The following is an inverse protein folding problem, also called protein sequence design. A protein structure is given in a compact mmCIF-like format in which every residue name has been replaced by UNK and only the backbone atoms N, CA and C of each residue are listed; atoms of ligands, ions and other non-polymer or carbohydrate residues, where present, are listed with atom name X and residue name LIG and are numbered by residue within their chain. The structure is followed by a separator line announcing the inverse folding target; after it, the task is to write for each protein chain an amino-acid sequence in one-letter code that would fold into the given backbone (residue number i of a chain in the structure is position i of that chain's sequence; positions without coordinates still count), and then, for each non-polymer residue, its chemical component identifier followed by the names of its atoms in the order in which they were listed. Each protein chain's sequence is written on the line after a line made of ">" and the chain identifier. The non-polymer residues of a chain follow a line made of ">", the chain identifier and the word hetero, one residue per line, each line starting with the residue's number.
data_IF_425069420802
#
_entry.id   IF_425069420802
#
_cell.length_a   1.000
_cell.length_b   1.000
_cell.length_c   1.000
_cell.angle_alpha   90.00
_cell.angle_beta   90.00
_cell.angle_gamma   90.00
#
_symmetry.space_group_name_H-M   'P 1'
#
loop_
_entity.id
_entity.type
_entity.pdbx_description
1 polymer ?
#
# COMPACT_ATOMS: atom_id res chain seq x y z
N UNK A 1 -0.79 13.02 0.67
CA UNK A 1 -1.81 13.70 1.95
C UNK A 1 -3.14 13.27 1.63
N UNK A 2 -3.97 13.47 0.39
CA UNK A 2 -5.04 13.28 0.08
C UNK A 2 -5.65 11.86 0.48
N UNK A 3 -5.49 10.81 0.16
CA UNK A 3 -5.59 9.28 0.36
C UNK A 3 -5.56 9.14 2.04
N UNK A 4 -4.91 9.58 2.95
CA UNK A 4 -4.79 9.85 4.66
C UNK A 4 -6.30 10.06 4.52
N UNK A 5 -6.29 11.27 4.07
CA UNK A 5 -7.44 11.95 4.57
C UNK A 5 -8.90 11.55 3.72
N UNK A 6 -8.62 10.47 2.76
CA UNK A 6 -9.65 9.91 2.24
C UNK A 6 -10.20 8.73 3.32
N UNK A 7 -9.55 8.35 3.68
CA UNK A 7 -9.29 6.71 4.08
C UNK A 7 -9.61 7.16 6.09
N UNK A 8 -9.48 8.58 6.60
CA UNK A 8 -9.95 9.08 7.73
C UNK A 8 -11.27 9.59 7.72
N UNK A 9 -11.71 9.88 6.85
CA UNK A 9 -12.99 10.60 6.96
C UNK A 9 -13.81 9.00 6.53
N UNK A 10 -13.30 8.03 5.71
CA UNK A 10 -14.19 7.25 5.61
C UNK A 10 -14.32 5.95 6.66
N UNK A 11 -13.20 6.07 7.46
CA UNK A 11 -13.22 5.41 9.15
C UNK A 11 -14.13 6.30 9.73
N UNK A 12 -14.25 7.69 9.79
CA UNK A 12 -15.53 8.18 10.84
C UNK A 12 -17.01 8.02 9.88
N UNK A 13 -17.58 7.32 8.69
CA UNK A 13 -18.54 7.36 8.23
C UNK A 13 -18.81 8.81 7.53
N UNK A 14 -17.91 9.66 7.30
CA UNK A 14 -17.65 10.66 6.66
C UNK A 14 -18.07 10.43 4.88
N UNK A 15 -19.15 10.04 4.44
CA UNK A 15 -18.34 9.63 3.11
C UNK A 15 -17.96 10.29 1.87
N UNK A 16 -18.95 11.82 2.26
CA UNK A 16 -18.68 12.85 1.41
C UNK A 16 -17.29 13.26 1.16
N UNK A 17 -16.94 13.80 2.36
CA UNK A 17 -15.80 14.12 2.50
C UNK A 17 -14.46 13.00 2.37
N UNK A 18 -14.72 11.88 2.18
CA UNK A 18 -13.63 10.71 2.03
C UNK A 18 -13.76 10.72 0.46
N UNK A 19 -15.01 11.06 -0.23
CA UNK A 19 -14.88 10.99 -1.23
C UNK A 19 -14.64 12.22 -2.48
N UNK A 20 -14.26 13.25 -2.03
CA UNK A 20 -13.98 14.51 -2.53
C UNK A 20 -12.11 14.41 -1.97
N UNK A 21 -11.85 14.11 -1.32
CA UNK A 21 -10.30 13.92 -1.00
C UNK A 21 -9.93 12.57 -1.50
N UNK A 22 -10.69 11.73 -1.90
CA UNK A 22 -10.33 10.41 -3.06
C UNK A 22 -9.94 10.74 -4.58
N UNK A 23 -10.61 11.58 -4.99
CA UNK A 23 -10.96 12.26 -6.02
C UNK A 23 -10.14 13.01 -6.15
N UNK A 24 -9.38 14.36 -4.96
CA UNK A 24 -8.36 15.35 -5.26
C UNK A 24 -7.07 14.35 -5.14
N UNK A 25 -7.25 12.88 -4.65
CA UNK A 25 -5.94 12.25 -4.44
C UNK A 25 -5.29 11.65 -6.13
N UNK A 26 -6.22 11.27 -6.78
CA UNK A 26 -6.52 10.56 -7.73
C UNK A 26 -5.64 12.43 -8.83
N UNK A 27 -6.49 13.14 -8.84
CA UNK A 27 -5.82 14.73 -9.73
C UNK A 27 -4.44 14.63 -9.50
N UNK A 28 -4.38 15.09 -8.06
CA UNK A 28 -2.45 15.44 -7.39
C UNK A 28 -1.56 14.54 -8.34
N UNK A 29 -2.16 12.97 -8.38
CA UNK A 29 -1.17 11.86 -9.17
C UNK A 29 -1.11 12.05 -10.73
N UNK A 30 -1.79 12.80 -11.06
CA UNK A 30 -1.85 13.20 -12.38
C UNK A 30 -0.86 14.68 -12.27
N UNK A 31 -1.17 15.59 -11.76
CA UNK A 31 -0.75 16.74 -11.55
C UNK A 31 0.77 16.85 -11.36
N UNK A 32 0.99 15.58 -10.74
CA UNK A 32 2.24 15.63 -9.84
C UNK A 32 3.38 14.82 -11.18
N UNK A 33 2.56 13.70 -12.00
CA UNK A 33 3.04 13.49 -13.18
C UNK A 33 3.64 14.47 -14.25
N UNK A 34 2.10 15.17 -14.58
CA UNK A 34 2.52 16.06 -15.53
C UNK A 34 3.01 17.10 -15.68
N UNK A 35 3.74 17.31 -14.00
CA UNK A 35 4.57 18.09 -13.37
C UNK A 35 6.46 17.53 -14.20
N UNK A 36 6.47 16.50 -14.26
CA UNK A 36 7.76 15.81 -15.12
C UNK A 36 7.40 15.90 -16.18
N UNK A 37 6.37 15.13 -16.78
CA UNK A 37 6.44 15.33 -18.09
C UNK A 37 6.90 16.39 -19.44
N UNK A 38 6.23 17.76 -18.80
CA UNK A 38 6.35 19.36 -19.25
C UNK A 38 7.57 19.62 -19.05
N UNK A 39 8.53 19.03 -17.70
CA UNK A 39 9.85 19.27 -17.72
C UNK A 39 10.42 19.07 -19.03
N UNK A 40 10.47 17.56 -18.93
CA UNK A 40 11.04 16.81 -20.51
C UNK A 40 10.40 17.38 -21.77
N UNK A 41 9.41 17.39 -21.88
CA UNK A 41 8.85 18.12 -23.01
C UNK A 41 9.93 19.48 -23.25
N UNK A 42 9.86 20.27 -22.15
CA UNK A 42 11.01 21.87 -22.68
C UNK A 42 12.29 20.95 -22.67
N UNK A 43 12.75 20.49 -22.47
CA UNK A 43 14.49 20.03 -23.09
C UNK A 43 14.29 19.47 -24.38
N UNK A 44 13.14 19.39 -24.96
CA UNK A 44 13.36 19.05 -26.53
C UNK A 44 12.78 17.55 -26.38
N UNK A 45 13.24 17.02 -26.07
CA UNK A 45 12.64 15.00 -25.87
C UNK A 45 11.88 14.37 -27.45
N UNK A 46 12.44 13.54 -27.24
CA UNK A 46 11.41 13.27 -28.80
C UNK A 46 11.38 11.51 -28.24
N UNK A 47 11.23 10.92 -27.06
CA UNK A 47 10.61 9.91 -26.53
C UNK A 47 9.05 10.26 -26.20
N UNK A 48 8.38 9.63 -26.86
CA UNK A 48 6.64 9.63 -26.88
C UNK A 48 6.16 8.99 -25.07
N UNK A 49 6.93 8.75 -24.79
CA UNK A 49 6.40 8.35 -23.13
C UNK A 49 7.10 9.11 -22.40
N UNK A 50 7.94 10.25 -22.78
CA UNK A 50 8.39 11.72 -21.76
C UNK A 50 7.49 12.47 -22.36
N UNK A 51 5.99 12.20 -22.75
CA UNK A 51 5.18 13.59 -23.72
C UNK A 51 4.10 13.65 -22.29
N UNK A 52 3.44 14.66 -21.90
CA UNK A 52 2.70 15.35 -21.44
C UNK A 52 1.61 14.40 -21.58
N UNK A 53 0.74 14.12 -20.82
CA UNK A 53 -0.60 13.06 -21.63
C UNK A 53 -1.59 14.25 -21.42
N UNK A 54 -2.60 13.72 -22.47
CA UNK A 54 -3.48 14.76 -22.74
C UNK A 54 -4.56 14.74 -22.02
N UNK A 55 -4.95 16.24 -21.68
CA UNK A 55 -6.12 16.35 -21.09
C UNK A 55 -7.31 15.88 -20.85
N UNK A 56 -7.79 15.58 -22.48
CA UNK A 56 -8.75 14.60 -22.38
C UNK A 56 -8.89 13.32 -22.09
N UNK A 57 -7.81 12.95 -21.69
CA UNK A 57 -7.71 11.37 -21.34
C UNK A 57 -7.32 11.48 -19.57
N UNK A 58 -6.76 12.45 -19.64
CA UNK A 58 -7.16 12.28 -17.50
C UNK A 58 -8.43 12.89 -17.55
N UNK A 59 -9.41 13.55 -18.29
CA UNK A 59 -10.87 14.03 -17.73
C UNK A 59 -11.40 12.56 -18.26
N UNK A 60 -11.34 11.72 -19.06
CA UNK A 60 -11.82 10.22 -19.20
C UNK A 60 -12.20 9.25 -18.12
N UNK A 61 -10.68 9.21 -17.73
CA UNK A 61 -10.06 8.66 -16.72
C UNK A 61 -11.03 9.06 -15.61
N UNK A 62 -10.66 10.14 -15.10
CA UNK A 62 -11.37 10.73 -13.97
C UNK A 62 -12.98 10.37 -14.30
N UNK A 63 -13.97 10.04 -14.88
CA UNK A 63 -15.25 9.99 -14.98
C UNK A 63 -15.33 8.57 -15.64
N UNK A 64 -14.64 7.80 -15.80
CA UNK A 64 -14.39 6.10 -15.96
C UNK A 64 -14.73 5.40 -14.42
N UNK A 65 -15.47 4.22 -15.02
CA UNK A 65 -15.54 3.39 -14.05
C UNK A 65 -14.90 2.63 -13.41
N UNK A 66 -13.48 3.36 -13.39
CA UNK A 66 -12.23 2.55 -12.47
C UNK A 66 -12.42 3.74 -11.56
N UNK A 67 -12.73 4.73 -11.43
CA UNK A 67 -13.05 6.03 -10.38
C UNK A 67 -14.26 5.97 -10.03
N UNK A 68 -14.48 5.79 -8.30
CA UNK A 68 -16.08 5.81 -7.85
C UNK A 68 -16.63 6.80 -7.80
N UNK A 69 -17.38 7.21 -8.45
CA UNK A 69 -18.15 8.65 -9.29
C UNK A 69 -19.06 8.79 -8.03
N UNK A 70 -19.77 7.65 -7.35
CA UNK A 70 -20.40 8.36 -5.85
C UNK A 70 -19.80 8.29 -4.38
N UNK A 71 -20.14 8.87 -3.66
CA UNK A 71 -19.76 8.57 -1.88
C UNK A 71 -20.46 7.42 -1.13
N UNK A 72 -21.28 7.10 -1.82
CA UNK A 72 -22.14 5.87 -1.13
C UNK A 72 -21.57 5.02 -1.70
N UNK A 73 -20.80 4.51 -2.75
CA UNK A 73 -20.31 3.39 -3.21
C UNK A 73 -18.58 2.97 -3.03
N UNK A 74 -18.31 4.46 -2.48
CA UNK A 74 -16.57 4.19 -1.72
C UNK A 74 -16.45 3.49 -1.25
N UNK A 75 -15.41 2.60 -1.10
CA UNK A 75 -14.93 1.30 -0.28
C UNK A 75 -13.69 1.76 0.04
N UNK A 76 -13.00 1.20 1.17
CA UNK A 76 -11.37 0.97 1.39
C UNK A 76 -11.05 0.53 0.48
N UNK A 77 -11.23 -0.33 -0.43
CA UNK A 77 -10.56 -1.09 -1.18
C UNK A 77 -10.14 0.04 -2.28
N UNK A 78 -11.17 0.97 -2.78
CA UNK A 78 -11.03 1.56 -4.11
C UNK A 78 -10.24 2.86 -3.31
N UNK A 79 -9.74 3.20 -2.54
CA UNK A 79 -8.76 4.25 -1.92
C UNK A 79 -8.08 3.72 -1.74
N UNK A 80 -7.35 2.92 -1.43
CA UNK A 80 -6.00 1.87 -1.49
C UNK A 80 -5.51 1.78 -2.44
N UNK A 81 -6.22 1.21 -3.48
CA UNK A 81 -6.25 1.08 -5.17
C UNK A 81 -5.63 2.20 -5.60
N UNK A 82 -6.32 3.08 -5.60
CA UNK A 82 -5.29 4.36 -6.36
C UNK A 82 -4.25 4.71 -5.47
N UNK A 83 -4.85 4.93 -4.23
CA UNK A 83 -3.40 5.21 -3.57
C UNK A 83 -2.09 4.35 -3.83
N UNK A 84 -2.06 3.42 -4.52
CA UNK A 84 -1.18 2.53 -4.63
C UNK A 84 -0.44 2.69 -5.83
N UNK A 85 -1.65 2.93 -6.92
CA UNK A 85 -1.11 3.47 -8.30
C UNK A 85 -0.26 4.97 -8.49
N UNK A 86 -0.99 5.72 -7.47
CA UNK A 86 0.08 6.79 -7.20
C UNK A 86 1.37 7.07 -6.37
N UNK A 87 1.16 5.91 -5.33
CA UNK A 87 2.62 5.80 -5.04
C UNK A 87 3.72 5.06 -5.61
N UNK A 88 3.23 4.31 -6.76
CA UNK A 88 4.22 3.47 -7.32
C UNK A 88 5.02 2.55 -6.21
N UNK A 89 6.40 2.58 -6.48
CA UNK A 89 7.32 2.24 -6.08
C UNK A 89 8.35 2.55 -4.29
N UNK A 90 6.99 2.49 -3.53
CA UNK A 90 6.61 3.57 -2.40
C UNK A 90 6.75 1.77 -1.02
N UNK A 91 7.87 2.65 0.24
CA UNK A 91 7.59 1.14 1.12
C UNK A 91 6.22 1.59 1.66
N UNK A 92 5.61 3.11 1.77
CA UNK A 92 4.33 3.30 2.11
C UNK A 92 3.39 1.93 1.90
N UNK A 93 3.70 1.81 0.57
CA UNK A 93 2.53 0.90 -0.32
C UNK A 93 2.37 -0.65 1.01
N UNK A 94 3.84 -0.61 1.37
CA UNK A 94 3.95 -2.10 2.13
C UNK A 94 3.92 -2.14 3.61
N UNK A 95 3.58 -0.46 3.87
CA UNK A 95 3.20 -0.25 5.63
C UNK A 95 1.98 -1.08 5.01
N UNK A 96 0.70 -0.11 4.81
CA UNK A 96 -0.62 0.07 4.12
C UNK A 96 -0.88 -1.08 3.98
N UNK A 97 -0.25 -2.49 3.57
CA UNK A 97 -0.76 -3.72 3.46
C UNK A 97 -0.42 -4.43 4.30
N UNK A 98 -0.03 -4.12 5.55
CA UNK A 98 0.47 -5.03 6.73
C UNK A 98 -0.54 -4.57 7.42
N UNK A 99 -1.14 -3.44 7.47
CA UNK A 99 -2.14 -2.53 8.12
C UNK A 99 -3.41 -3.28 7.95
N UNK A 100 -3.47 -3.59 6.87
CA UNK A 100 -5.03 -4.03 6.48
C UNK A 100 -4.55 -5.52 6.53
N UNK A 101 -3.60 -6.25 6.85
CA UNK A 101 -3.54 -7.59 6.98
C UNK A 101 -3.45 -8.44 5.79
N UNK A 102 -3.28 -7.28 4.20
CA UNK A 102 -3.05 -8.01 3.05
C UNK A 102 -4.58 -7.95 2.74
N UNK A 103 -4.91 -9.01 1.72
CA UNK A 103 -6.16 -9.58 2.04
C UNK A 103 -6.79 -10.21 2.58
N UNK A 104 -6.29 -10.30 3.62
CA UNK A 104 -7.29 -11.23 5.10
C UNK A 104 -8.66 -10.74 5.50
N UNK A 105 -9.31 -9.83 4.89
CA UNK A 105 -10.47 -9.12 5.36
C UNK A 105 -10.78 -8.58 6.33
N UNK A 106 -10.09 -8.97 7.28
CA UNK A 106 -10.08 -9.30 8.31
C UNK A 106 -9.82 -7.73 9.87
N UNK A 107 -9.65 -6.60 9.02
CA UNK A 107 -9.62 -5.58 9.38
C UNK A 107 -10.71 -4.51 9.56
N UNK A 108 -11.83 -4.33 10.61
CA UNK A 108 -12.43 -3.75 10.66
C UNK A 108 -13.75 -3.78 9.85
N UNK A 109 -14.74 -3.25 9.64
CA UNK A 109 -15.74 -4.08 8.33
C UNK A 109 -15.82 -3.63 6.94
N UNK A 110 -14.55 -3.55 6.94
CA UNK A 110 -13.67 -2.95 5.24
C UNK A 110 -14.01 -4.18 4.24
N UNK A 111 -13.90 -5.62 4.68
CA UNK A 111 -13.92 -6.25 3.67
C UNK A 111 -12.72 -6.72 2.81
N UNK A 112 -12.24 -7.38 2.04
CA UNK A 112 -11.09 -7.53 1.07
C UNK A 112 -10.84 -5.85 0.80
N UNK A 113 -9.63 -5.70 1.41
CA UNK A 113 -9.22 -4.31 0.88
C UNK A 113 -8.02 -4.31 -0.57
N UNK A 114 -6.82 -4.90 -0.21
CA UNK A 114 -6.00 -5.63 -1.58
C UNK A 114 -6.78 -6.70 -2.02
N UNK A 115 -7.58 -6.65 -2.93
CA UNK A 115 -8.23 -7.50 -3.50
C UNK A 115 -7.19 -8.42 -4.59
N UNK A 116 -7.56 -9.96 -4.74
CA UNK A 116 -6.89 -10.84 -5.35
C UNK A 116 -5.33 -11.03 -4.99
N UNK A 117 -4.86 -10.31 -3.78
CA UNK A 117 -3.38 -10.44 -3.33
C UNK A 117 -3.56 -11.75 -2.33
N UNK A 118 -2.34 -12.52 -3.01
CA UNK A 118 -2.13 -14.15 -2.38
C UNK A 118 -0.63 -14.20 -2.69
N UNK A 119 0.06 -15.29 -1.65
CA UNK A 119 1.09 -15.97 -1.89
C UNK A 119 0.88 -16.43 -3.03
N UNK A 120 2.37 -16.55 -4.37
CA UNK A 120 2.20 -17.14 -4.59
C UNK A 120 2.51 -18.38 -5.51
N UNK A 121 1.90 -19.33 -6.05
CA UNK A 121 2.08 -20.83 -6.27
C UNK A 121 3.44 -22.02 -6.05
N UNK A 122 4.13 -20.52 -5.99
CA UNK A 122 5.83 -21.27 -5.93
C UNK A 122 6.50 -20.94 -4.40
N UNK A 123 5.57 -20.39 -3.56
CA UNK A 123 6.08 -19.87 -2.22
C UNK A 123 6.49 -20.97 -1.48
N UNK A 124 7.57 -21.07 -0.75
CA UNK A 124 8.29 -22.32 -0.43
C UNK A 124 8.68 -21.79 1.05
N UNK A 125 9.01 -20.76 1.59
CA UNK A 125 9.43 -20.33 2.53
C UNK A 125 8.76 -20.34 3.41
N UNK A 126 8.10 -21.59 4.05
CA UNK A 126 7.19 -21.48 5.05
C UNK A 126 7.79 -21.92 6.71
N UNK A 127 9.18 -21.53 6.97
CA UNK A 127 9.93 -21.62 7.36
C UNK A 127 9.96 -20.02 8.29
N UNK A 128 9.78 -19.40 7.17
CA UNK A 128 9.61 -17.55 7.88
C UNK A 128 8.38 -17.30 8.05
N UNK A 129 7.17 -17.85 6.95
CA UNK A 129 5.77 -17.21 6.92
C UNK A 129 4.98 -18.49 7.44
N UNK A 130 5.15 -18.61 8.92
CA UNK A 130 4.48 -20.01 9.16
C UNK A 130 3.27 -20.07 9.40
N UNK A 131 2.21 -19.04 8.96
CA UNK A 131 0.98 -18.86 9.15
C UNK A 131 0.41 -20.12 7.43
N UNK A 132 -0.86 -20.85 7.55
CA UNK A 132 -1.24 -20.97 6.42
C UNK A 132 -2.72 -20.52 6.15
N UNK A 133 -3.05 -19.39 6.98
CA UNK A 133 -4.20 -18.96 6.26
C UNK A 133 -3.86 -17.33 6.46
N UNK A 134 -4.46 -16.86 5.22
CA UNK A 134 -4.40 -15.36 4.48
C UNK A 134 -4.65 -14.45 5.99
N UNK A 135 -5.76 -15.01 6.98
CA UNK A 135 -6.32 -14.41 8.46
C UNK A 135 -4.93 -14.15 9.53
N UNK A 136 -4.39 -15.25 9.55
CA UNK A 136 -3.13 -15.62 10.32
C UNK A 136 -1.67 -14.68 9.85
N UNK A 137 -1.93 -14.12 11.30
CA UNK A 137 -0.78 -12.32 10.92
C UNK A 137 0.74 -13.10 10.37
N UNK A 138 1.01 -14.34 10.68
CA UNK A 138 2.44 -15.18 10.46
C UNK A 138 2.30 -16.04 8.80
N UNK A 139 1.21 -15.56 8.22
CA UNK A 139 1.12 -15.34 7.12
C UNK A 139 1.47 -15.04 5.98
N UNK A 140 2.05 -13.75 6.47
CA UNK A 140 2.25 -12.68 5.66
C UNK A 140 3.68 -12.10 5.89
N UNK A 141 4.70 -11.54 5.06
CA UNK A 141 6.13 -11.08 5.11
C UNK A 141 5.44 -9.79 6.20
N UNK A 142 6.35 -9.58 7.58
CA UNK A 142 5.91 -8.50 8.60
C UNK A 142 6.48 -7.62 9.18
N UNK A 143 8.06 -7.56 8.72
CA UNK A 143 9.50 -7.54 8.80
C UNK A 143 10.76 -7.80 8.41
N UNK A 144 11.88 -6.95 8.10
CA UNK A 144 12.79 -7.73 7.81
C UNK A 144 13.41 -7.79 9.18
N UNK A 145 14.67 -8.88 9.20
CA UNK A 145 15.22 -9.30 10.26
C UNK A 145 16.11 -8.24 10.22
N UNK A 146 17.07 -8.41 11.55
CA UNK A 146 18.49 -7.20 11.66
C UNK A 146 19.46 -7.68 11.13
N UNK A 147 20.32 -7.01 10.37
CA UNK A 147 21.63 -7.01 9.90
C UNK A 147 22.71 -7.94 11.06
N UNK A 148 23.53 -9.00 9.96
CA UNK A 148 24.69 -9.35 10.96
C UNK A 148 25.21 -9.03 11.60
N UNK A 149 25.42 -7.25 11.15
CA UNK A 149 26.55 -6.99 12.21
C UNK A 149 25.89 -6.45 13.48
N UNK A 150 24.73 -6.47 13.80
CA UNK A 150 23.94 -6.94 14.87
C UNK A 150 24.13 -8.06 16.14
N UNK A 151 24.30 -9.37 15.03
CA UNK A 151 24.56 -10.53 15.71
C UNK A 151 26.68 -10.59 15.82
N UNK A 152 27.09 -9.78 15.68
CA UNK A 152 28.41 -9.91 15.69
C UNK A 152 28.88 -8.59 17.27
N UNK A 153 28.18 -7.40 16.93
CA UNK A 153 29.14 -6.40 18.12
C UNK A 153 27.74 -6.00 18.87
N UNK A 154 26.43 -6.60 19.01
CA UNK A 154 25.45 -6.05 20.01
C UNK A 154 24.60 -7.66 19.94
N UNK A 155 25.27 -8.58 19.84
CA UNK A 155 24.43 -9.76 20.06
C UNK A 155 23.05 -9.99 21.16
N UNK A 156 23.72 -9.62 22.63
CA UNK A 156 22.57 -9.82 23.70
C UNK A 156 21.43 -8.82 23.64
N UNK A 157 21.73 -7.34 23.02
CA UNK A 157 20.72 -6.43 23.00
C UNK A 157 19.53 -6.86 21.63
N UNK A 158 20.46 -7.17 20.96
CA UNK A 158 19.58 -7.91 19.46
C UNK A 158 18.84 -9.22 20.10
N UNK A 159 19.35 -10.08 20.82
CA UNK A 159 18.52 -11.68 21.63
C UNK A 159 17.39 -10.71 22.43
N UNK A 160 17.86 -9.61 22.99
CA UNK A 160 16.39 -8.98 23.93
C UNK A 160 15.27 -8.35 22.91
N UNK A 161 16.02 -7.76 22.26
CA UNK A 161 14.85 -7.23 21.57
C UNK A 161 13.56 -7.86 20.58
N UNK A 162 13.35 -9.04 20.57
CA UNK A 162 12.50 -9.72 20.15
C UNK A 162 13.00 -11.37 20.28
N UNK A 163 12.20 -12.59 21.13
CA UNK A 163 11.91 -13.58 21.38
C UNK A 163 12.47 -14.28 20.04
N UNK A 164 12.23 -13.66 18.60
CA UNK A 164 12.29 -14.57 17.64
C UNK A 164 13.82 -13.70 16.94
N UNK A 165 14.59 -12.73 17.21
CA UNK A 165 15.40 -12.27 16.47
C UNK A 165 16.42 -13.08 15.79
N UNK A 166 16.50 -14.25 16.51
CA UNK A 166 17.83 -14.98 15.13
C UNK A 166 17.20 -16.30 14.64
N UNK A 167 15.66 -16.66 14.88
CA UNK A 167 15.51 -17.73 14.16
C UNK A 167 14.45 -17.21 12.90
N UNK A 168 13.95 -18.18 11.53
CA UNK A 168 13.65 -17.76 11.02
C UNK A 168 12.23 -17.31 10.90
N UNK A 169 11.15 -17.73 12.07
CA UNK A 169 9.82 -16.38 12.22
C UNK A 169 10.14 -15.58 12.17
N UNK A 170 11.31 -15.20 12.48
CA UNK A 170 11.11 -13.49 12.84
C UNK A 170 10.19 -12.57 11.46
N UNK A 171 10.64 -13.02 10.34
CA UNK A 171 10.19 -11.98 9.20
C UNK A 171 8.35 -12.25 9.23
N UNK A 172 8.04 -13.04 9.61
CA UNK A 172 6.51 -13.17 9.87
C UNK A 172 6.04 -12.54 11.27
N UNK A 173 6.83 -11.99 11.95
CA UNK A 173 6.36 -10.89 13.50
C UNK A 173 6.12 -9.78 12.97
N UNK A 174 4.75 -9.52 13.87
CA UNK A 174 4.53 -8.49 13.14
C UNK A 174 4.78 -7.53 13.89
N UNK A 175 5.16 -6.39 13.52
CA UNK A 175 6.21 -4.88 14.65
C UNK A 175 4.84 -4.32 15.58
N UNK A 176 5.40 -3.72 16.50
CA UNK A 176 4.29 -3.24 17.75
C UNK A 176 2.83 -2.25 17.31
N UNK A 177 2.83 -1.62 15.83
CA UNK A 177 1.73 -1.32 15.38
C UNK A 177 0.70 -2.18 14.41
N UNK A 178 1.50 -3.15 14.31
CA UNK A 178 0.96 -4.09 12.95
C UNK A 178 0.22 -5.12 14.10
N UNK A 179 -0.27 -5.23 15.66
CA UNK A 179 -0.41 -6.28 16.23
C UNK A 179 -1.65 -5.48 16.24
N UNK A 180 -3.14 -6.16 16.21
CA UNK A 180 -4.57 -6.11 16.52
C UNK A 180 -4.86 -5.55 17.98
#
# INVERSE_FOLDING_TARGET
>A
MCFIKAEAYLRMGQTGPAHQAYLAGIQASFDQMQTKLNEWKATGTKNPDQMPMDPADIAAYMASDAVKQSPAQLTMADIIKEKIIALGFNYQNWNDMRRFNYSAGNIGNFGVVYRDYKRPYEFTATNKMTGSSPTDLTYWFRRFSHSTHESNYNNKELLASNPLAMTDPIWSDPVWWDKP
#
